data_IF_008741977430
#
_entry.id   IF_008741977430
#
_cell.length_a   1.000
_cell.length_b   1.000
_cell.length_c   1.000
_cell.angle_alpha   90.00
_cell.angle_beta   90.00
_cell.angle_gamma   90.00
#
_symmetry.space_group_name_H-M   'P 1'
#
loop_
_entity.id
_entity.type
_entity.pdbx_description
1 polymer ?
#
# COMPACT_ATOMS: atom_id res chain seq x y z
N UNK A 1 31.14 4.42 7.24
CA UNK A 1 29.89 3.68 6.32
C UNK A 1 28.97 3.54 7.28
N UNK A 2 28.03 4.94 7.52
CA UNK A 2 27.27 5.35 8.66
C UNK A 2 26.36 4.18 8.39
N UNK A 3 25.90 3.57 10.19
CA UNK A 3 24.52 2.47 10.87
C UNK A 3 23.65 2.44 9.40
N UNK A 4 23.57 0.82 8.93
CA UNK A 4 22.04 0.55 8.17
C UNK A 4 20.89 1.06 9.11
N UNK A 5 20.28 2.26 8.90
CA UNK A 5 19.01 3.04 9.20
C UNK A 5 18.11 2.11 8.83
N UNK A 6 17.43 1.52 10.02
CA UNK A 6 15.89 0.89 9.90
C UNK A 6 14.75 1.96 10.19
N UNK A 7 13.90 1.10 9.79
CA UNK A 7 12.77 2.33 9.37
C UNK A 7 11.62 1.52 10.11
N UNK A 8 10.71 2.09 10.51
CA UNK A 8 9.20 1.57 11.85
C UNK A 8 8.04 2.13 10.39
N UNK A 9 7.52 1.10 10.05
CA UNK A 9 6.37 1.05 9.19
C UNK A 9 4.97 1.00 9.69
N UNK A 10 4.19 1.76 9.89
CA UNK A 10 3.06 1.23 10.11
C UNK A 10 2.03 1.00 9.15
N UNK A 11 2.14 0.10 8.34
CA UNK A 11 1.01 -0.09 7.32
C UNK A 11 -0.78 -0.45 7.60
N UNK A 12 -1.18 0.78 7.69
CA UNK A 12 -2.46 0.78 8.20
C UNK A 12 -3.54 0.49 7.34
N UNK A 13 -4.96 0.44 7.27
CA UNK A 13 -5.88 -0.05 6.34
C UNK A 13 -6.17 1.30 5.36
N UNK A 14 -6.43 1.95 6.56
CA UNK A 14 -6.69 3.26 5.42
C UNK A 14 -5.39 4.26 5.11
N UNK A 15 -4.46 4.38 5.84
CA UNK A 15 -3.21 5.30 5.91
C UNK A 15 -2.01 4.08 6.45
N UNK A 16 -1.00 4.54 6.02
CA UNK A 16 0.05 4.12 6.33
C UNK A 16 0.85 4.96 6.70
N UNK A 17 1.63 4.96 7.47
CA UNK A 17 3.10 6.06 8.21
C UNK A 17 4.59 5.33 8.22
N UNK A 18 5.52 6.02 8.06
CA UNK A 18 7.07 5.86 7.72
C UNK A 18 7.43 6.62 9.01
N UNK A 19 8.21 6.25 9.69
CA UNK A 19 9.12 7.07 11.15
C UNK A 19 11.03 6.47 11.06
N UNK A 20 11.49 6.84 11.88
CA UNK A 20 12.93 6.76 11.77
C UNK A 20 13.34 7.00 13.33
N UNK A 21 14.13 6.30 14.19
CA UNK A 21 14.95 6.62 15.33
C UNK A 21 16.11 7.01 15.01
N UNK A 22 16.45 8.42 15.20
CA UNK A 22 17.79 9.01 14.86
C UNK A 22 17.98 10.07 16.23
N UNK A 23 19.14 10.72 16.18
CA UNK A 23 19.38 11.63 17.33
C UNK A 23 18.45 11.53 18.81
N UNK A 24 18.58 10.28 19.34
CA UNK A 24 17.53 9.57 20.22
C UNK A 24 16.64 10.28 20.36
N UNK A 25 15.99 10.38 18.77
CA UNK A 25 14.53 10.68 19.20
C UNK A 25 13.59 9.90 17.71
N UNK A 26 12.35 9.62 18.09
CA UNK A 26 11.36 9.45 17.15
C UNK A 26 11.38 10.45 15.89
N UNK A 27 11.26 10.41 14.66
CA UNK A 27 10.81 11.09 13.88
C UNK A 27 9.92 10.93 12.79
N UNK A 28 8.78 11.22 12.59
CA UNK A 28 7.41 10.55 11.31
C UNK A 28 7.90 11.23 10.12
N UNK A 29 7.99 11.04 9.33
CA UNK A 29 8.83 10.90 8.22
C UNK A 29 7.42 11.88 7.16
N UNK A 30 7.26 13.28 6.44
CA UNK A 30 6.52 13.44 5.69
C UNK A 30 6.47 12.88 4.30
N UNK A 31 5.69 12.62 3.83
CA UNK A 31 5.81 12.65 2.33
C UNK A 31 5.46 13.66 1.42
N UNK A 32 5.82 13.53 0.02
CA UNK A 32 6.01 14.87 -1.29
C UNK A 32 4.94 15.69 -0.91
N UNK A 33 3.99 15.55 -0.24
CA UNK A 33 3.10 17.14 0.07
C UNK A 33 2.99 17.47 1.56
N UNK A 34 4.69 16.76 2.16
CA UNK A 34 4.36 17.31 3.53
C UNK A 34 3.62 16.57 4.76
N UNK A 35 2.75 15.78 4.34
CA UNK A 35 1.89 14.97 5.17
C UNK A 35 2.42 13.88 6.17
N UNK A 36 2.23 13.75 7.53
CA UNK A 36 3.13 12.35 8.04
C UNK A 36 1.98 11.44 7.18
N UNK A 37 1.35 11.41 7.26
CA UNK A 37 0.43 10.01 6.70
C UNK A 37 0.20 9.83 5.39
N UNK A 38 0.03 8.67 4.27
CA UNK A 38 0.10 8.20 3.51
C UNK A 38 -1.16 7.52 3.08
N UNK A 39 -1.97 7.98 2.25
CA UNK A 39 -3.42 6.77 2.29
C UNK A 39 -2.41 5.44 1.56
N UNK A 40 -3.13 4.52 1.67
CA UNK A 40 -3.24 2.93 1.42
C UNK A 40 -3.72 2.58 0.23
N UNK A 41 -3.47 3.37 -0.91
CA UNK A 41 -4.20 3.69 -1.96
C UNK A 41 -3.29 3.32 -2.90
N UNK A 42 -3.49 2.72 -3.97
CA UNK A 42 -2.75 1.90 -5.18
C UNK A 42 -4.06 2.57 -6.28
N UNK A 43 -3.54 2.88 -7.56
CA UNK A 43 -3.95 3.22 -8.72
C UNK A 43 -3.70 3.06 -9.71
N UNK A 44 -3.98 1.79 -10.58
CA UNK A 44 -3.68 1.11 -12.04
C UNK A 44 -4.13 2.10 -12.83
N UNK A 45 -3.38 2.91 -14.08
CA UNK A 45 -3.81 4.00 -15.35
C UNK A 45 -3.25 2.75 -16.23
N UNK A 46 -3.78 3.28 -17.42
CA UNK A 46 -2.89 2.65 -19.04
C UNK A 46 -1.82 2.97 -18.85
N UNK A 47 -1.08 4.22 -18.34
CA UNK A 47 0.01 4.28 -18.51
C UNK A 47 1.43 4.41 -17.06
N UNK A 48 0.82 4.41 -16.22
CA UNK A 48 1.70 4.14 -14.78
C UNK A 48 0.49 3.80 -13.52
N UNK A 49 1.58 3.27 -12.62
CA UNK A 49 1.03 3.03 -11.50
C UNK A 49 1.00 4.21 -10.74
N UNK A 50 0.19 4.60 -9.35
CA UNK A 50 -0.03 5.18 -8.73
C UNK A 50 -0.44 4.98 -6.78
N UNK A 51 0.47 5.70 -5.92
CA UNK A 51 0.27 4.79 -4.93
C UNK A 51 0.18 6.12 -3.80
N UNK A 52 -0.30 6.14 -2.73
CA UNK A 52 -0.47 7.34 -2.04
C UNK A 52 -1.96 8.54 -2.19
N UNK A 53 -1.91 9.52 -1.86
CA UNK A 53 -2.00 10.97 -2.15
C UNK A 53 -2.58 11.27 -3.67
N UNK A 54 -1.84 10.90 -4.47
CA UNK A 54 -1.91 10.38 -5.95
C UNK A 54 -2.99 9.41 -6.32
N UNK A 55 -3.00 8.28 -6.06
CA UNK A 55 -4.17 7.09 -6.00
C UNK A 55 -5.41 7.52 -5.78
N UNK A 56 -5.48 7.99 -4.36
CA UNK A 56 -6.62 8.58 -3.73
C UNK A 56 -7.36 9.60 -4.12
N UNK A 57 -6.95 10.31 -5.22
CA UNK A 57 -7.43 11.93 -5.67
C UNK A 57 -7.98 10.86 -7.37
N UNK A 58 -7.30 10.00 -7.73
CA UNK A 58 -8.01 9.30 -8.48
C UNK A 58 -8.72 8.26 -8.68
N UNK A 59 -9.70 8.13 -7.34
CA UNK A 59 -10.37 7.27 -6.55
C UNK A 59 -12.04 7.61 -7.30
N UNK A 60 -12.41 8.44 -7.30
CA UNK A 60 -13.80 9.08 -8.25
C UNK A 60 -13.62 8.96 -9.53
N UNK A 61 -12.88 9.39 -10.33
CA UNK A 61 -12.23 9.40 -11.48
C UNK A 61 -12.42 7.97 -12.09
N UNK A 62 -11.44 6.97 -10.93
CA UNK A 62 -11.12 5.92 -11.92
C UNK A 62 -11.26 4.64 -10.94
N UNK A 63 -12.69 4.55 -10.48
CA UNK A 63 -12.64 3.77 -9.14
C UNK A 63 -12.62 1.79 -9.32
N UNK A 64 -12.78 1.79 -10.26
CA UNK A 64 -12.54 -0.02 -10.74
C UNK A 64 -11.15 0.06 -10.42
N UNK A 65 -9.82 1.07 -11.21
CA UNK A 65 -8.59 0.56 -11.29
C UNK A 65 -8.17 1.16 -9.89
N UNK A 66 -9.04 1.56 -9.08
CA UNK A 66 -7.83 1.81 -7.69
C UNK A 66 -8.59 0.77 -6.55
N UNK A 67 -7.85 0.38 -6.02
CA UNK A 67 -7.29 0.02 -4.76
C UNK A 67 -7.25 0.22 -3.58
N UNK A 68 -8.11 0.20 -2.44
CA UNK A 68 -8.30 0.63 -0.90
C UNK A 68 -8.59 -0.39 -0.32
N UNK A 69 -8.50 -0.36 1.17
CA UNK A 69 -8.90 -1.12 2.13
C UNK A 69 -7.88 -2.90 2.19
N UNK A 70 -7.00 -2.78 1.26
CA UNK A 70 -6.57 -3.94 0.90
C UNK A 70 -5.79 -5.16 2.30
N UNK A 71 -5.58 -4.26 3.27
CA UNK A 71 -5.41 -4.89 4.41
C UNK A 71 -6.12 -5.81 4.88
N UNK A 72 -7.48 -5.85 4.78
CA UNK A 72 -8.62 -6.47 5.01
C UNK A 72 -8.94 -7.73 4.09
N UNK A 73 -7.81 -7.99 2.97
CA UNK A 73 -8.03 -9.13 2.46
C UNK A 73 -6.77 -10.06 2.41
N UNK A 74 -5.13 -9.62 3.16
CA UNK A 74 -4.46 -10.11 3.23
C UNK A 74 -4.39 -11.19 4.31
N UNK A 75 -3.95 -12.73 4.03
CA UNK A 75 -4.04 -13.90 4.75
C UNK A 75 -5.34 -14.11 4.84
N UNK A 76 -6.24 -13.76 4.28
CA UNK A 76 -7.65 -14.33 4.34
C UNK A 76 -7.61 -15.31 2.86
N UNK A 77 -8.80 -16.59 2.86
CA UNK A 77 -9.66 -16.77 1.88
C UNK A 77 -10.34 -16.01 1.11
N UNK A 78 -10.90 -16.22 -0.12
CA UNK A 78 -11.89 -15.70 -0.53
C UNK A 78 -13.42 -15.62 -0.07
N UNK A 79 -13.61 -17.16 0.41
CA UNK A 79 -15.05 -17.24 1.01
C UNK A 79 -15.35 -16.67 2.91
N UNK A 80 -14.04 -15.89 3.19
CA UNK A 80 -14.39 -15.56 4.61
C UNK A 80 -15.03 -14.24 4.88
N UNK A 81 -16.15 -14.84 5.76
CA UNK A 81 -17.29 -13.83 5.69
C UNK A 81 -17.37 -12.42 5.26
N UNK A 82 -15.78 -11.57 6.06
CA UNK A 82 -15.51 -10.52 6.16
C UNK A 82 -15.06 -9.97 4.68
N UNK A 83 -14.65 -11.26 4.07
CA UNK A 83 -14.24 -10.96 2.75
C UNK A 83 -15.43 -10.28 2.14
N UNK A 84 -16.15 -11.57 2.20
CA UNK A 84 -17.62 -11.41 1.63
C UNK A 84 -18.70 -10.15 1.62
N UNK A 85 -18.61 -9.55 2.76
CA UNK A 85 -19.50 -8.81 3.17
C UNK A 85 -18.90 -6.75 3.07
N UNK A 86 -17.04 -7.59 2.21
CA UNK A 86 -16.18 -5.75 2.40
C UNK A 86 -16.78 -6.22 0.31
N UNK A 87 -16.72 -6.93 -0.67
CA UNK A 87 -16.91 -7.23 -2.10
C UNK A 87 -18.61 -6.26 -2.11
N UNK A 88 -19.34 -6.27 -1.49
CA UNK A 88 -20.50 -5.19 -1.57
C UNK A 88 -20.31 -4.03 -1.32
N UNK A 89 -18.91 -3.28 -1.02
CA UNK A 89 -18.76 -2.13 -1.11
C UNK A 89 -17.31 -1.71 -2.00
N UNK A 90 -16.77 -2.92 -2.39
CA UNK A 90 -15.34 -2.28 -3.04
C UNK A 90 -15.96 -2.31 -4.78
N UNK A 91 -15.26 -1.24 -5.43
CA UNK A 91 -15.30 -0.94 -6.65
C UNK A 91 -14.54 -2.22 -8.17
N UNK A 92 -13.34 -2.28 -7.40
CA UNK A 92 -12.54 -3.31 -7.64
C UNK A 92 -12.65 -4.73 -7.64
N UNK A 93 -12.68 -5.67 -8.98
CA UNK A 93 -12.87 -7.13 -8.94
C UNK A 93 -11.94 -7.93 -7.92
N UNK A 94 -12.50 -8.89 -6.99
CA UNK A 94 -11.68 -10.24 -6.77
C UNK A 94 -12.41 -10.85 -7.94
N UNK A 95 -11.42 -12.05 -7.81
CA UNK A 95 -11.43 -13.53 -8.44
C UNK A 95 -11.04 -14.27 -7.40
N UNK A 96 -11.19 -15.43 -7.95
CA UNK A 96 -10.78 -16.49 -6.93
C UNK A 96 -9.35 -17.60 -7.78
N UNK A 97 -7.91 -17.44 -7.27
CA UNK A 97 -7.45 -18.27 -7.95
C UNK A 97 -6.47 -18.87 -6.80
N UNK A 98 -6.92 -20.52 -7.50
CA UNK A 98 -5.97 -21.27 -6.72
C UNK A 98 -6.12 -21.39 -5.19
N UNK A 99 -7.76 -21.27 -4.44
CA UNK A 99 -8.25 -20.79 -3.48
C UNK A 99 -7.92 -19.47 -3.02
N UNK A 100 -7.04 -18.60 -3.34
CA UNK A 100 -7.30 -17.25 -2.93
C UNK A 100 -7.35 -16.09 -3.54
N UNK A 101 -7.98 -14.93 -2.83
CA UNK A 101 -8.62 -14.06 -3.32
C UNK A 101 -7.21 -12.84 -3.91
N UNK A 102 -7.57 -12.72 -5.51
CA UNK A 102 -6.85 -12.07 -6.03
C UNK A 102 -7.54 -10.70 -6.64
N UNK A 103 -6.50 -9.83 -6.69
CA UNK A 103 -7.78 -8.18 -7.19
C UNK A 103 -6.71 -8.34 -8.42
N UNK A 104 -8.17 -8.36 -9.58
CA UNK A 104 -8.23 -8.23 -10.92
C UNK A 104 -7.99 -6.39 -11.47
N UNK A 105 -6.70 -6.46 -11.99
CA UNK A 105 -6.34 -4.96 -12.72
C UNK A 105 -6.43 -4.88 -13.88
N UNK A 106 -6.73 -3.94 -14.43
CA UNK A 106 -6.46 -3.41 -15.91
C UNK A 106 -5.44 -2.06 -16.12
N UNK A 107 -3.94 -2.89 -16.60
CA UNK A 107 -2.65 -1.99 -16.59
C UNK A 107 -1.99 -2.63 -17.98
N UNK A 108 -1.97 -1.23 -18.37
CA UNK A 108 -0.99 -1.25 -19.69
C UNK A 108 -1.83 -1.82 -21.00
N UNK A 109 -3.29 -1.87 -21.18
CA UNK A 109 -4.29 -2.66 -21.65
C UNK A 109 -3.75 -4.47 -21.95
N UNK A 110 -3.72 -4.48 -20.27
CA UNK A 110 -3.52 -6.11 -20.03
C UNK A 110 -4.46 -6.47 -18.99
N UNK A 111 -5.10 -7.06 -18.90
CA UNK A 111 -5.74 -7.36 -17.52
C UNK A 111 -4.34 -8.43 -16.63
N UNK A 112 -4.14 -8.08 -15.41
CA UNK A 112 -3.58 -9.01 -14.36
C UNK A 112 -4.00 -9.05 -13.08
N UNK A 113 -3.67 -10.16 -12.69
CA UNK A 113 -4.10 -10.51 -11.35
C UNK A 113 -2.96 -10.43 -10.14
N UNK A 114 -3.49 -9.71 -9.40
CA UNK A 114 -2.57 -9.37 -8.15
C UNK A 114 -3.14 -9.51 -6.84
N UNK A 115 -1.99 -10.66 -5.93
CA UNK A 115 -2.36 -10.63 -4.62
C UNK A 115 -2.11 -9.23 -3.99
N UNK A 116 -3.56 -9.84 -2.70
CA UNK A 116 -3.41 -8.48 -1.54
C UNK A 116 -2.00 -8.03 -1.24
N UNK A 117 -1.08 -8.90 -0.59
CA UNK A 117 0.56 -8.86 -0.61
C UNK A 117 1.12 -7.56 -1.86
N UNK A 118 1.15 -8.27 -3.22
CA UNK A 118 1.77 -7.46 -4.25
C UNK A 118 1.20 -6.11 -4.00
N UNK A 119 0.19 -5.85 -3.74
CA UNK A 119 -0.88 -4.26 -3.94
C UNK A 119 0.31 -3.57 -2.26
N UNK A 120 0.02 -4.22 -1.44
CA UNK A 120 0.55 -3.68 -0.05
C UNK A 120 2.06 -3.79 -0.16
N UNK A 121 3.03 -4.62 -1.07
CA UNK A 121 4.09 -4.04 -1.43
C UNK A 121 4.39 -2.95 -1.88
N UNK A 122 3.23 -2.44 -2.91
CA UNK A 122 3.30 -0.87 -3.67
C UNK A 122 3.43 -0.04 -2.49
N UNK A 123 2.73 -0.02 -1.53
CA UNK A 123 2.50 0.92 -0.64
C UNK A 123 3.52 0.94 0.45
N UNK A 124 4.38 -0.30 0.77
CA UNK A 124 5.35 -0.06 1.27
C UNK A 124 6.80 -0.38 0.56
N UNK A 125 6.88 -0.16 -0.82
CA UNK A 125 7.24 0.75 -1.62
C UNK A 125 7.43 2.06 -1.86
N UNK A 126 6.77 2.67 -2.08
CA UNK A 126 6.33 4.12 -1.63
C UNK A 126 6.56 4.42 -0.12
N UNK A 127 6.34 3.74 1.03
CA UNK A 127 6.83 4.32 2.30
C UNK A 127 8.69 3.94 2.41
N UNK A 128 8.97 3.17 1.94
CA UNK A 128 10.65 3.43 1.63
C UNK A 128 10.65 4.26 0.67
N UNK A 129 10.56 4.80 -0.65
CA UNK A 129 11.09 5.70 -0.74
C UNK A 129 11.00 7.47 -0.22
N UNK A 130 9.68 7.25 0.44
CA UNK A 130 9.83 8.75 1.17
C UNK A 130 10.88 8.45 2.16
N UNK A 131 11.12 7.13 2.84
CA UNK A 131 12.21 7.44 3.31
C UNK A 131 13.86 7.70 3.05
N UNK A 132 13.33 6.98 1.47
CA UNK A 132 14.72 7.66 1.25
C UNK A 132 14.95 8.57 1.11
N UNK A 133 13.77 9.02 0.18
CA UNK A 133 14.18 10.45 -0.11
C UNK A 133 14.85 11.42 0.98
N UNK A 134 13.77 11.27 2.16
CA UNK A 134 14.53 12.29 2.94
C UNK A 134 15.79 11.70 4.02
N UNK A 135 16.43 10.69 3.72
CA UNK A 135 17.52 10.28 4.29
C UNK A 135 18.73 10.62 3.56
N UNK A 136 18.60 10.30 2.15
CA UNK A 136 19.19 10.70 0.98
C UNK A 136 20.09 9.83 0.37
N UNK A 137 19.83 8.44 1.18
CA UNK A 137 20.19 6.99 0.39
C UNK A 137 19.51 5.59 0.87
N UNK A 138 20.07 5.19 0.51
CA UNK A 138 19.17 3.97 0.52
C UNK A 138 18.46 3.15 1.70
N UNK A 139 17.16 2.42 1.78
CA UNK A 139 17.11 1.79 2.94
C UNK A 139 16.39 0.63 2.56
N UNK A 140 17.14 -0.56 3.49
CA UNK A 140 16.74 -2.10 3.57
C UNK A 140 16.56 -2.27 4.88
N UNK A 141 16.60 -1.97 5.62
CA UNK A 141 15.92 -2.98 7.10
C UNK A 141 14.76 -1.89 7.29
N UNK A 142 13.45 -2.44 7.90
CA UNK A 142 12.18 -2.34 8.33
C UNK A 142 11.42 -3.52 9.07
N UNK A 143 11.07 -2.60 10.21
CA UNK A 143 10.38 -2.93 11.23
C UNK A 143 8.35 -2.64 10.31
N UNK A 144 7.82 -3.48 10.07
CA UNK A 144 6.25 -3.61 9.91
C UNK A 144 5.25 -3.82 11.20
N UNK A 145 4.55 -2.91 11.28
CA UNK A 145 3.34 -3.16 12.47
C UNK A 145 2.17 -4.33 11.82
N UNK A 146 1.41 -4.77 12.22
CA UNK A 146 0.23 -5.46 12.06
C UNK A 146 -1.06 -5.40 13.16
N UNK A 147 -2.52 -5.68 13.46
CA UNK A 147 -3.26 -5.62 14.32
C UNK A 147 -2.17 -7.20 15.14
N UNK A 148 -2.62 -6.90 16.47
CA UNK A 148 -2.30 -7.76 17.81
C UNK A 148 -3.26 -8.92 17.62
#
# INVERSE_FOLDING_TARGET
>A
MDSNRAIGIDLGTAYSCVAIFQHDKVEVIPNELFERTTPSYVTFTKYRRLVGSEAKHQADANRNGTIFNVKRLIGRRYDDAVVQNNLKHWPFQLVIDLEKPKIMIEYKEQLKLMTPEEVSALILRKMKQIAEDHLGGPVTDAVITVPA
#
